data_IF_037037775193
#
_entry.id   IF_037037775193
#
_cell.length_a   1.000
_cell.length_b   1.000
_cell.length_c   1.000
_cell.angle_alpha   90.00
_cell.angle_beta   90.00
_cell.angle_gamma   90.00
#
_symmetry.space_group_name_H-M   'P 1'
#
loop_
_entity.id
_entity.type
_entity.pdbx_description
1 polymer ?
#
# COMPACT_ATOMS: atom_id res chain seq x y z
N UNK A 1 -16.14 -28.02 -28.36
CA UNK A 1 -15.96 -29.80 -27.97
C UNK A 1 -16.15 -29.82 -26.82
N UNK A 2 -16.06 -29.48 -25.32
CA UNK A 2 -16.04 -29.89 -23.91
C UNK A 2 -17.57 -30.55 -23.83
N UNK A 3 -18.13 -29.81 -24.98
CA UNK A 3 -19.83 -30.48 -24.20
C UNK A 3 -20.11 -30.71 -25.22
N UNK A 4 -19.42 -31.72 -26.22
CA UNK A 4 -19.88 -33.25 -26.95
C UNK A 4 -19.33 -34.64 -26.28
N UNK A 5 -18.63 -34.22 -25.24
CA UNK A 5 -18.85 -35.81 -24.48
C UNK A 5 -18.75 -35.73 -23.26
N UNK A 6 -19.47 -34.77 -22.59
CA UNK A 6 -20.19 -34.46 -21.03
C UNK A 6 -20.92 -33.94 -21.21
N UNK A 7 -21.84 -34.06 -20.31
CA UNK A 7 -23.58 -33.58 -19.72
C UNK A 7 -23.51 -33.30 -18.49
N UNK A 8 -22.57 -33.53 -17.56
CA UNK A 8 -22.48 -33.05 -16.49
C UNK A 8 -22.50 -31.48 -15.89
N UNK A 9 -22.51 -31.19 -14.76
CA UNK A 9 -22.75 -29.37 -14.46
C UNK A 9 -21.03 -29.34 -14.62
N UNK A 10 -20.61 -28.45 -15.91
CA UNK A 10 -19.65 -27.78 -16.28
C UNK A 10 -19.74 -26.13 -15.39
N UNK A 11 -18.56 -25.74 -15.71
CA UNK A 11 -18.43 -24.34 -15.39
C UNK A 11 -16.86 -23.65 -16.40
N UNK A 12 -16.94 -23.32 -16.75
CA UNK A 12 -15.63 -22.26 -17.48
C UNK A 12 -15.17 -21.07 -16.37
N UNK A 13 -13.81 -21.36 -16.58
CA UNK A 13 -12.90 -21.01 -15.41
C UNK A 13 -12.80 -19.39 -15.63
N UNK A 14 -13.28 -18.59 -14.82
CA UNK A 14 -13.33 -16.91 -14.52
C UNK A 14 -12.82 -16.86 -13.95
N UNK A 15 -11.96 -15.44 -13.79
CA UNK A 15 -11.42 -14.36 -12.35
C UNK A 15 -12.36 -14.36 -11.68
N UNK A 16 -11.90 -14.67 -9.96
CA UNK A 16 -12.85 -14.44 -9.10
C UNK A 16 -14.14 -15.44 -9.22
N UNK A 17 -14.19 -16.58 -9.78
CA UNK A 17 -15.24 -17.31 -9.14
C UNK A 17 -15.07 -18.32 -8.15
N UNK A 18 -15.72 -18.25 -7.29
CA UNK A 18 -15.77 -19.24 -5.86
C UNK A 18 -16.22 -20.59 -6.22
N UNK A 19 -16.06 -21.36 -6.11
CA UNK A 19 -16.98 -23.13 -5.61
C UNK A 19 -17.07 -23.56 -4.08
N UNK A 20 -18.29 -23.45 -3.87
CA UNK A 20 -18.48 -24.03 -2.51
C UNK A 20 -18.78 -25.55 -2.93
N UNK A 21 -18.35 -25.96 -2.01
CA UNK A 21 -18.21 -28.04 -1.98
C UNK A 21 -19.12 -27.85 -0.98
N UNK A 22 -20.39 -28.57 -0.38
CA UNK A 22 -20.98 -29.17 0.39
C UNK A 22 -21.42 -30.97 0.49
N UNK A 23 -21.96 -31.52 0.99
CA UNK A 23 -22.50 -32.31 1.46
C UNK A 23 -23.41 -32.76 0.17
N UNK A 24 -24.39 -31.92 0.06
CA UNK A 24 -25.35 -31.78 0.27
C UNK A 24 -25.52 -31.62 -1.65
N UNK A 25 -24.38 -29.88 -2.08
CA UNK A 25 -24.56 -29.39 -3.25
C UNK A 25 -23.21 -29.08 -3.72
N UNK A 26 -22.66 -28.20 -4.93
CA UNK A 26 -21.33 -27.89 -5.32
C UNK A 26 -22.54 -26.91 -6.06
N UNK A 27 -21.94 -25.25 -5.65
CA UNK A 27 -22.37 -24.28 -6.17
C UNK A 27 -21.06 -23.08 -6.79
N UNK A 28 -21.76 -22.88 -7.95
CA UNK A 28 -20.33 -21.50 -7.69
C UNK A 28 -21.09 -20.10 -8.22
N UNK A 29 -19.98 -19.21 -7.19
CA UNK A 29 -20.63 -17.95 -7.28
C UNK A 29 -19.50 -16.90 -7.39
N UNK A 30 -19.65 -15.37 -8.35
CA UNK A 30 -18.92 -14.96 -8.82
C UNK A 30 -18.85 -14.28 -7.33
N UNK A 31 -17.15 -14.02 -7.03
CA UNK A 31 -16.82 -13.02 -6.14
C UNK A 31 -16.10 -11.58 -5.87
N UNK A 32 -17.11 -10.57 -5.67
CA UNK A 32 -16.26 -9.33 -5.67
C UNK A 32 -15.22 -8.99 -4.13
N UNK A 33 -14.22 -8.66 -5.38
CA UNK A 33 -12.92 -8.37 -4.50
C UNK A 33 -12.48 -6.61 -4.14
N UNK A 34 -12.19 -6.34 -3.17
CA UNK A 34 -12.26 -4.87 -2.76
C UNK A 34 -10.99 -4.61 -3.94
N UNK A 35 -11.14 -3.19 -4.82
CA UNK A 35 -10.59 -2.85 -5.59
C UNK A 35 -9.46 -2.13 -4.63
N UNK A 36 -7.86 -2.65 -4.78
CA UNK A 36 -6.49 -2.41 -4.21
C UNK A 36 -6.52 -2.80 -2.54
N UNK A 37 -6.77 -4.08 -2.33
CA UNK A 37 -7.06 -4.94 -1.27
C UNK A 37 -5.70 -4.88 -0.79
N UNK A 38 -5.17 -4.22 0.23
CA UNK A 38 -3.61 -4.29 1.05
C UNK A 38 -3.83 -5.89 1.21
N UNK A 39 -2.79 -6.57 1.10
CA UNK A 39 -2.56 -7.44 2.09
C UNK A 39 -2.92 -7.78 3.74
N UNK A 40 -3.44 -8.30 4.07
CA UNK A 40 -3.57 -8.87 5.93
C UNK A 40 -2.43 -8.28 6.26
N UNK A 41 -2.14 -7.66 6.29
CA UNK A 41 -0.81 -7.57 7.87
C UNK A 41 -1.44 -8.43 8.88
N UNK A 42 -0.63 -9.80 8.57
CA UNK A 42 -0.65 -10.56 10.08
C UNK A 42 0.88 -9.88 10.34
N UNK A 43 0.66 -9.09 11.38
CA UNK A 43 1.92 -9.10 12.56
C UNK A 43 2.49 -10.70 12.51
N UNK A 44 3.05 -10.86 12.16
CA UNK A 44 3.73 -12.03 13.24
C UNK A 44 4.93 -11.27 14.03
N UNK A 45 4.00 -11.42 15.10
CA UNK A 45 5.03 -10.71 16.28
C UNK A 45 5.49 -11.89 16.87
N UNK A 46 7.18 -11.57 16.61
CA UNK A 46 8.20 -12.36 16.76
C UNK A 46 9.16 -12.07 15.87
N UNK A 47 9.64 -10.88 16.54
CA UNK A 47 11.36 -11.01 15.87
C UNK A 47 12.12 -12.36 16.07
N UNK A 48 12.23 -12.84 14.57
CA UNK A 48 13.14 -14.14 14.65
C UNK A 48 14.50 -13.71 14.91
N UNK A 49 14.56 -14.42 16.48
CA UNK A 49 16.11 -14.55 17.02
C UNK A 49 17.14 -15.32 16.40
N UNK A 50 17.80 -14.13 15.53
CA UNK A 50 18.96 -14.15 14.81
C UNK A 50 19.00 -14.20 13.36
N UNK A 51 17.74 -13.09 13.06
CA UNK A 51 17.95 -12.15 11.61
C UNK A 51 18.35 -11.19 12.22
N UNK A 52 19.36 -10.32 12.49
CA UNK A 52 20.02 -8.87 11.73
C UNK A 52 19.71 -9.07 10.84
N UNK A 53 18.78 -8.16 10.64
CA UNK A 53 19.15 -7.35 8.74
C UNK A 53 20.46 -6.45 8.85
N UNK A 54 21.38 -7.04 8.43
CA UNK A 54 22.71 -6.44 8.13
C UNK A 54 22.58 -4.66 7.67
N UNK A 55 21.89 -3.69 8.17
CA UNK A 55 22.34 -2.75 7.02
C UNK A 55 23.74 -2.37 7.34
N UNK A 56 24.74 -1.88 6.16
CA UNK A 56 25.91 -1.81 5.59
C UNK A 56 25.99 0.11 6.15
N UNK A 57 27.32 -0.08 6.78
CA UNK A 57 27.55 1.25 7.14
C UNK A 57 27.82 2.52 6.48
N UNK A 58 27.78 2.04 5.19
CA UNK A 58 27.85 3.03 4.04
C UNK A 58 26.16 3.56 3.65
N UNK A 59 25.73 2.78 3.90
CA UNK A 59 24.10 2.74 3.43
C UNK A 59 23.25 3.48 4.60
N UNK A 60 23.95 3.47 5.78
CA UNK A 60 23.26 4.37 7.07
C UNK A 60 24.21 5.50 6.67
N UNK A 61 25.04 6.41 6.35
CA UNK A 61 25.41 7.56 6.14
C UNK A 61 25.41 7.61 4.72
N UNK A 62 24.42 7.15 3.78
CA UNK A 62 24.23 7.39 2.15
C UNK A 62 22.31 8.29 2.63
N UNK A 63 22.12 8.19 4.05
CA UNK A 63 20.88 8.37 4.72
C UNK A 63 20.05 9.97 4.31
N UNK A 64 19.69 10.54 3.27
CA UNK A 64 19.24 11.45 3.41
C UNK A 64 18.61 11.92 4.28
N UNK A 65 18.54 13.31 4.88
CA UNK A 65 18.49 13.98 6.32
C UNK A 65 17.02 14.19 5.65
N UNK A 66 16.01 14.39 5.42
CA UNK A 66 14.73 14.79 4.91
C UNK A 66 14.25 15.92 5.71
N UNK A 67 14.25 16.05 6.97
CA UNK A 67 13.52 16.79 8.35
C UNK A 67 14.51 18.11 7.74
N UNK A 68 16.04 18.06 7.84
CA UNK A 68 17.01 19.18 7.93
C UNK A 68 16.74 19.98 6.66
N UNK A 69 16.27 19.18 5.31
CA UNK A 69 16.17 19.59 4.06
C UNK A 69 15.31 20.39 3.79
N UNK A 70 14.15 19.70 4.71
CA UNK A 70 12.87 20.69 4.79
C UNK A 70 12.48 21.73 5.37
N UNK A 71 13.51 21.83 6.73
CA UNK A 71 13.01 23.18 7.12
C UNK A 71 14.15 23.85 6.90
N UNK A 72 15.05 23.61 6.41
CA UNK A 72 15.94 24.87 5.00
C UNK A 72 15.01 25.29 4.27
N UNK A 73 14.35 24.61 3.16
CA UNK A 73 13.46 25.27 2.05
C UNK A 73 12.35 25.74 2.73
N UNK A 74 11.62 25.64 3.91
CA UNK A 74 10.76 26.22 4.38
C UNK A 74 11.13 27.67 5.23
N UNK A 75 12.46 27.79 5.77
CA UNK A 75 12.94 28.76 5.81
C UNK A 75 13.36 29.52 4.43
N UNK A 76 13.77 28.98 3.51
CA UNK A 76 13.84 30.01 2.54
C UNK A 76 12.78 30.67 1.72
N UNK A 77 11.86 29.80 1.52
CA UNK A 77 10.07 30.05 1.69
C UNK A 77 9.45 31.64 2.63
N UNK A 78 10.03 31.34 3.86
CA UNK A 78 9.30 31.69 5.27
C UNK A 78 9.71 33.25 4.65
N UNK A 79 11.26 33.67 4.03
CA UNK A 79 11.72 35.20 4.40
C UNK A 79 11.33 36.11 3.03
N UNK A 80 10.63 35.56 2.04
CA UNK A 80 10.17 36.15 0.65
C UNK A 80 8.68 37.28 1.13
N UNK A 81 7.96 37.02 2.03
CA UNK A 81 7.22 38.06 2.44
C UNK A 81 6.83 38.81 3.71
N UNK A 82 8.29 38.96 4.02
CA UNK A 82 8.50 39.90 4.87
C UNK A 82 9.66 41.30 4.73
N UNK A 83 8.78 41.98 3.76
CA UNK A 83 9.40 43.69 3.65
C UNK A 83 8.69 44.56 2.98
N UNK A 84 7.79 44.96 3.65
CA UNK A 84 6.22 45.49 3.08
C UNK A 84 5.58 45.75 4.15
N UNK A 85 5.59 46.37 5.11
CA UNK A 85 4.62 47.29 5.73
C UNK A 85 5.27 47.71 7.15
N UNK A 86 5.56 49.48 6.27
CA UNK A 86 5.99 50.45 7.28
C UNK A 86 4.77 51.11 7.69
N UNK A 87 4.45 50.77 8.94
CA UNK A 87 3.20 51.21 9.63
C UNK A 87 3.41 53.70 9.50
N UNK A 88 2.32 53.66 8.18
CA UNK A 88 2.51 54.88 8.51
C UNK A 88 1.16 55.21 9.83
N UNK A 89 1.33 55.79 10.91
CA UNK A 89 0.91 56.37 11.79
C UNK A 89 0.49 57.75 11.20
N UNK A 90 -0.36 58.18 11.84
CA UNK A 90 -1.07 59.67 11.63
C UNK A 90 -1.85 60.27 10.54
N UNK A 91 -2.83 60.95 10.87
CA UNK A 91 -3.57 62.18 10.40
C UNK A 91 -4.53 62.35 9.14
#
# INVERSE_FOLDING_TARGET
LLRTTYDGPSLYAEDLVTINVTPDYIISRPTEIVKNAYPPYKLVEGEVPGTEFGISDWLKDATIDWKSIKEEKLKERGWKNWNGCEEKKQL
#
